data_IF_572838230894
#
_entry.id   IF_572838230894
#
_cell.length_a   1.000
_cell.length_b   1.000
_cell.length_c   1.000
_cell.angle_alpha   90.00
_cell.angle_beta   90.00
_cell.angle_gamma   90.00
#
_symmetry.space_group_name_H-M   'P 1'
#
loop_
_entity.id
_entity.type
_entity.pdbx_description
1 polymer ?
#
# COMPACT_ATOMS: atom_id res chain seq x y z
N UNK A 1 6.86 2.58 15.43
CA UNK A 1 6.96 3.26 13.56
C UNK A 1 5.28 4.18 13.84
N UNK A 2 5.13 5.40 13.98
CA UNK A 2 3.89 6.15 13.73
C UNK A 2 3.62 6.01 12.10
N UNK A 3 3.20 5.32 11.94
CA UNK A 3 2.48 5.29 10.28
C UNK A 3 1.03 5.31 10.59
N UNK A 4 0.57 5.82 12.07
CA UNK A 4 -1.13 6.29 11.30
C UNK A 4 -1.32 7.36 11.01
N UNK A 5 -0.77 8.21 10.68
CA UNK A 5 -0.95 9.40 9.71
C UNK A 5 -0.45 9.97 8.70
N UNK A 6 0.04 8.81 7.57
CA UNK A 6 0.24 8.86 5.99
C UNK A 6 -1.01 8.60 5.75
N UNK A 7 -2.11 9.81 4.84
CA UNK A 7 -2.78 9.67 3.90
C UNK A 7 -2.98 8.39 3.07
N UNK A 8 -3.91 8.36 2.78
CA UNK A 8 -4.28 6.40 1.77
C UNK A 8 -3.32 7.20 0.48
N UNK A 9 -4.10 8.74 -0.11
CA UNK A 9 -3.11 8.52 -1.53
C UNK A 9 -1.37 8.78 -1.48
N UNK A 10 -1.09 9.14 -0.34
CA UNK A 10 0.36 9.07 -0.09
C UNK A 10 1.07 7.24 0.02
N UNK A 11 0.40 6.60 0.23
CA UNK A 11 0.46 5.40 0.48
C UNK A 11 0.43 4.70 -0.50
N UNK A 12 -0.52 5.06 -1.87
CA UNK A 12 -0.69 4.49 -3.15
C UNK A 12 0.39 5.18 -3.76
N UNK A 13 0.94 6.08 -3.59
CA UNK A 13 2.02 7.03 -4.39
C UNK A 13 3.61 6.19 -4.10
N UNK A 14 3.61 5.80 -3.18
CA UNK A 14 4.70 5.10 -2.41
C UNK A 14 4.95 3.33 -2.42
N UNK A 15 3.55 2.98 -2.91
CA UNK A 15 3.37 1.26 -3.12
C UNK A 15 3.48 1.51 -4.73
N UNK A 16 3.17 2.42 -5.30
CA UNK A 16 3.35 2.60 -6.92
C UNK A 16 4.57 2.54 -7.02
N UNK A 17 5.62 2.85 -6.75
CA UNK A 17 6.50 3.46 -7.07
C UNK A 17 7.80 2.02 -6.23
N UNK A 18 6.97 1.20 -5.17
CA UNK A 18 7.55 0.01 -5.22
C UNK A 18 7.57 -0.94 -5.88
N UNK A 19 5.96 -1.06 -6.34
CA UNK A 19 5.93 -1.85 -7.42
C UNK A 19 6.17 -1.58 -8.92
N UNK A 20 6.53 -0.52 -9.57
CA UNK A 20 7.32 -0.03 -10.55
C UNK A 20 8.92 -0.51 -10.52
N UNK A 21 9.58 -0.38 -9.16
CA UNK A 21 10.87 -0.92 -9.38
C UNK A 21 11.18 -2.15 -9.08
N UNK A 22 9.84 -2.65 -8.60
CA UNK A 22 10.27 -4.55 -8.03
C UNK A 22 10.12 -4.95 -9.76
N UNK A 23 9.82 -4.31 -10.36
CA UNK A 23 8.65 -4.66 -11.62
C UNK A 23 7.51 -5.57 -11.66
N UNK A 24 7.03 -5.60 -10.43
CA UNK A 24 6.06 -6.51 -9.89
C UNK A 24 4.50 -6.57 -10.96
N UNK A 25 4.61 -5.50 -11.17
CA UNK A 25 3.04 -4.85 -12.50
C UNK A 25 3.44 -5.36 -14.16
N UNK A 26 4.64 -5.98 -14.27
CA UNK A 26 5.21 -6.57 -15.49
C UNK A 26 4.75 -7.71 -15.23
N UNK A 27 5.46 -8.31 -14.02
CA UNK A 27 5.79 -10.14 -14.27
C UNK A 27 4.60 -11.35 -14.95
N UNK A 28 3.59 -10.86 -14.95
CA UNK A 28 2.27 -11.97 -15.61
C UNK A 28 1.00 -11.41 -16.47
N UNK A 29 1.33 -11.24 -18.08
CA UNK A 29 0.29 -11.58 -18.63
C UNK A 29 0.34 -13.05 -18.73
N UNK A 30 -0.61 -13.89 -17.42
CA UNK A 30 -1.03 -15.05 -17.52
C UNK A 30 -2.15 -15.36 -18.36
N UNK A 31 -2.64 -15.87 -18.70
CA UNK A 31 -4.06 -16.35 -19.30
C UNK A 31 -4.90 -16.36 -17.70
N UNK A 32 -6.03 -15.91 -18.16
CA UNK A 32 -7.21 -15.84 -17.37
C UNK A 32 -8.12 -14.73 -16.91
N UNK A 33 -9.05 -14.45 -16.29
CA UNK A 33 -9.94 -13.39 -16.20
C UNK A 33 -8.83 -12.20 -15.74
N UNK A 34 -9.03 -10.97 -16.12
CA UNK A 34 -8.28 -10.09 -15.93
C UNK A 34 -8.27 -9.56 -13.97
N UNK A 35 -7.40 -9.13 -13.26
CA UNK A 35 -7.89 -8.90 -11.78
C UNK A 35 -8.64 -8.16 -11.85
N UNK A 36 -9.83 -7.72 -11.00
CA UNK A 36 -10.47 -7.17 -10.88
C UNK A 36 -10.01 -5.88 -10.09
N UNK A 37 -8.99 -5.72 -9.10
CA UNK A 37 -8.37 -5.11 -8.55
C UNK A 37 -6.86 -4.89 -8.76
N UNK A 38 -5.95 -3.43 -8.80
CA UNK A 38 -4.93 -3.63 -9.06
C UNK A 38 -3.64 -4.25 -8.33
N UNK A 39 -2.84 -4.27 -8.25
CA UNK A 39 -1.91 -4.69 -7.42
C UNK A 39 -1.32 -3.57 -6.16
N UNK A 40 -1.42 -1.89 -6.98
CA UNK A 40 -1.12 -1.12 -6.21
C UNK A 40 -2.56 -0.73 -5.40
N UNK A 41 -3.62 -1.06 -5.48
CA UNK A 41 -4.84 -0.82 -4.36
C UNK A 41 -4.23 -2.03 -3.31
N UNK A 42 -4.24 -3.04 -3.69
CA UNK A 42 -4.40 -4.66 -2.55
C UNK A 42 -3.31 -3.88 -2.03
N UNK A 43 -1.76 -3.66 -2.42
CA UNK A 43 -1.10 -3.53 -1.64
C UNK A 43 -1.03 -2.07 -0.76
N UNK A 44 -1.35 -0.89 -1.33
CA UNK A 44 -1.93 -0.03 -0.24
C UNK A 44 -3.20 -0.54 0.32
N UNK A 45 -3.81 -1.27 0.41
CA UNK A 45 -4.95 -1.45 1.48
C UNK A 45 -4.56 -2.19 2.46
N UNK A 46 -3.52 -3.31 2.40
CA UNK A 46 -3.03 -3.98 3.26
C UNK A 46 -2.34 -3.10 3.95
N UNK A 47 -0.83 -2.34 3.36
CA UNK A 47 -0.47 -1.09 4.27
C UNK A 47 -1.58 -0.21 5.23
N UNK A 48 -2.22 0.48 5.01
CA UNK A 48 -3.38 1.24 5.58
C UNK A 48 -4.03 0.55 6.44
N UNK A 49 -4.40 -0.67 6.31
CA UNK A 49 -5.01 -1.27 7.88
C UNK A 49 -4.20 -2.03 8.22
N UNK A 50 -2.37 -2.27 8.02
CA UNK A 50 -1.54 -2.22 9.70
C UNK A 50 -1.40 -1.34 10.19
N UNK A 51 -1.08 0.41 9.35
CA UNK A 51 -0.61 1.52 9.74
C UNK A 51 -1.65 1.99 10.92
N UNK A 52 -2.71 1.38 10.90
CA UNK A 52 -4.05 1.87 11.95
C UNK A 52 -4.89 0.79 12.03
N UNK A 53 -4.18 -0.22 12.55
CA UNK A 53 -4.86 -1.80 13.36
C UNK A 53 -6.22 -1.85 13.13
N UNK A 54 -6.83 -1.32 11.44
CA UNK A 54 -7.54 -1.59 11.11
C UNK A 54 -8.16 -3.27 11.01
N UNK A 55 -9.68 -3.58 11.37
CA UNK A 55 -10.04 -4.78 10.65
C UNK A 55 -10.46 -4.60 9.45
N UNK A 56 -10.77 -5.86 8.67
CA UNK A 56 -11.28 -6.08 6.90
C UNK A 56 -12.70 -5.22 7.16
N UNK A 57 -13.48 -4.98 8.29
CA UNK A 57 -14.87 -4.25 7.63
C UNK A 57 -14.64 -2.76 7.85
N UNK A 58 -13.68 -2.14 8.92
CA UNK A 58 -13.01 -1.02 9.16
C UNK A 58 -12.60 -0.15 7.69
N UNK A 59 -11.58 -1.26 7.26
CA UNK A 59 -10.87 -1.07 6.31
C UNK A 59 -11.30 -0.79 5.31
N UNK A 60 -12.72 -1.39 4.89
CA UNK A 60 -13.42 -1.03 3.96
C UNK A 60 -14.01 0.07 3.90
N UNK A 61 -14.72 0.46 5.54
CA UNK A 61 -15.63 1.77 5.35
C UNK A 61 -14.46 3.31 5.44
N UNK A 62 -13.45 3.05 5.41
CA UNK A 62 -12.76 4.29 5.48
C UNK A 62 -12.12 4.37 3.85
N UNK A 63 -12.19 3.16 3.15
CA UNK A 63 -11.80 3.10 1.93
C UNK A 63 -13.01 3.35 0.91
N UNK A 64 -14.00 3.64 1.46
CA UNK A 64 -15.48 4.05 0.53
C UNK A 64 -15.49 5.73 0.66
N UNK A 65 -14.64 6.62 1.37
CA UNK A 65 -15.03 7.89 1.92
C UNK A 65 -13.46 8.39 1.00
N UNK A 66 -13.02 7.39 0.11
CA UNK A 66 -11.38 7.67 -0.30
C UNK A 66 -11.25 6.87 -1.78
N UNK A 67 -11.63 6.43 -2.31
CA UNK A 67 -12.33 5.78 -3.65
C UNK A 67 -13.16 5.22 -4.21
N UNK A 68 -13.82 5.51 -4.98
CA UNK A 68 -14.53 5.27 -5.65
C UNK A 68 -14.75 3.61 -5.89
N UNK A 69 -13.86 2.62 -6.31
CA UNK A 69 -13.79 1.35 -6.73
C UNK A 69 -12.87 0.16 -5.46
N UNK A 70 -14.25 0.52 -4.26
CA UNK A 70 -13.63 -0.74 -3.02
C UNK A 70 -13.62 -1.72 -3.31
N UNK A 71 -12.22 -2.72 -2.86
CA UNK A 71 -12.34 -3.39 -3.08
C UNK A 71 -13.20 -4.86 -2.26
N UNK A 72 -13.63 -5.66 -2.40
CA UNK A 72 -14.77 -6.63 -1.03
C UNK A 72 -13.91 -7.04 -0.40
N UNK A 73 -14.29 -7.73 0.95
CA UNK A 73 -13.58 -7.81 2.06
C UNK A 73 -12.96 -9.29 1.26
N UNK A 74 -13.96 -10.37 0.62
CA UNK A 74 -13.49 -11.74 0.13
C UNK A 74 -12.29 -11.35 -0.87
N UNK A 75 -12.06 -10.45 -1.50
CA UNK A 75 -10.97 -9.90 -2.24
C UNK A 75 -9.95 -9.61 -1.64
N UNK A 76 -9.84 -8.65 -0.93
CA UNK A 76 -8.53 -8.36 0.20
C UNK A 76 -8.14 -9.45 1.17
N UNK A 77 -9.00 -10.29 1.75
CA UNK A 77 -8.58 -11.30 1.94
C UNK A 77 -7.74 -12.50 1.50
N UNK A 78 -8.49 -12.48 0.25
CA UNK A 78 -8.13 -13.32 -0.52
C UNK A 78 -6.79 -12.95 -1.09
N UNK A 79 -6.35 -11.63 -1.56
CA UNK A 79 -4.82 -11.06 -2.08
C UNK A 79 -4.42 -11.03 -0.77
N UNK A 80 -4.33 -10.82 0.22
CA UNK A 80 -3.47 -10.27 1.33
C UNK A 80 -3.01 -11.35 1.73
N UNK A 81 -3.56 -12.80 2.04
CA UNK A 81 -2.75 -13.60 1.98
C UNK A 81 -2.36 -14.61 0.42
N UNK A 82 -2.16 -14.04 -0.60
CA UNK A 82 -1.31 -14.08 -1.73
C UNK A 82 0.08 -13.25 -1.62
N UNK A 83 -0.12 -12.20 -0.29
CA UNK A 83 1.62 -11.92 -0.21
C UNK A 83 2.40 -12.54 0.40
N UNK A 84 3.50 -13.45 -0.47
CA UNK A 84 4.75 -13.72 0.43
C UNK A 84 5.10 -12.36 1.74
N UNK A 85 5.38 -13.30 2.60
CA UNK A 85 6.26 -12.24 3.91
C UNK A 85 7.54 -11.63 3.22
N UNK A 86 8.34 -11.94 2.43
CA UNK A 86 9.48 -11.35 1.54
C UNK A 86 9.25 -9.89 1.27
N UNK A 87 7.86 -9.99 0.00
CA UNK A 87 7.38 -8.91 -0.56
C UNK A 87 6.49 -7.80 0.55
N UNK A 88 6.33 -8.29 1.44
CA UNK A 88 5.63 -7.78 2.65
C UNK A 88 7.22 -6.81 3.47
N UNK A 89 7.70 -7.28 3.95
CA UNK A 89 8.85 -7.19 4.66
C UNK A 89 9.75 -5.75 3.23
N UNK A 90 9.93 -6.63 2.18
CA UNK A 90 10.57 -5.57 1.54
C UNK A 90 9.60 -4.03 1.01
N UNK A 91 8.15 -4.35 0.75
CA UNK A 91 7.22 -2.76 0.99
C UNK A 91 7.48 -2.05 2.53
N UNK A 92 7.38 -2.52 3.07
CA UNK A 92 7.14 -2.16 5.13
C UNK A 92 8.65 -1.37 4.78
N UNK A 93 9.83 -2.02 4.67
CA UNK A 93 11.17 -0.97 4.72
C UNK A 93 11.13 -0.50 3.65
N UNK A 94 10.87 -0.55 2.65
CA UNK A 94 10.64 0.76 1.34
C UNK A 94 10.02 2.03 1.47
N UNK A 95 8.94 1.40 2.79
CA UNK A 95 7.87 2.50 3.17
C UNK A 95 8.68 3.57 4.05
N UNK A 96 9.12 2.55 4.75
CA UNK A 96 10.07 3.48 6.02
C UNK A 96 11.09 4.22 5.61
N UNK A 97 12.26 4.19 4.75
CA UNK A 97 13.26 4.70 4.07
C UNK A 97 12.65 5.88 3.38
N UNK A 98 11.18 5.42 2.28
CA UNK A 98 10.53 7.01 1.77
C UNK A 98 9.90 7.97 3.01
N UNK A 99 9.62 7.14 4.12
CA UNK A 99 9.21 8.14 5.20
C UNK A 99 10.42 8.89 5.94
N UNK A 100 11.46 8.80 6.02
CA UNK A 100 12.45 8.94 6.44
C UNK A 100 13.38 9.91 5.99
N UNK A 101 13.53 9.61 4.40
CA UNK A 101 13.64 10.63 3.72
C UNK A 101 12.63 12.43 3.72
N UNK A 102 11.76 12.01 3.63
CA UNK A 102 11.25 12.99 3.83
C UNK A 102 11.18 13.75 5.01
N UNK A 103 10.94 13.21 6.33
CA UNK A 103 11.52 13.91 7.57
C UNK A 103 13.11 14.65 7.72
N UNK A 104 13.57 14.12 6.90
CA UNK A 104 15.58 14.47 7.13
C UNK A 104 15.39 15.98 6.18
N UNK A 105 14.64 15.72 5.30
CA UNK A 105 14.12 16.98 3.98
C UNK A 105 13.67 17.93 4.95
N UNK A 106 12.64 17.81 5.86
CA UNK A 106 11.76 18.61 6.42
C UNK A 106 12.85 19.34 7.23
N UNK A 107 13.62 18.63 7.59
CA UNK A 107 14.55 19.19 8.74
C UNK A 107 15.65 19.99 8.31
N UNK A 108 15.97 19.92 7.19
CA UNK A 108 16.93 20.38 6.76
C UNK A 108 16.09 22.01 5.74
N UNK A 109 15.25 21.60 5.41
CA UNK A 109 14.24 23.30 4.81
C UNK A 109 14.19 24.03 5.89
N UNK A 110 13.96 23.67 6.97
CA UNK A 110 13.95 24.67 8.59
C UNK A 110 14.93 25.36 8.88
N UNK A 111 15.88 24.87 8.94
CA UNK A 111 17.18 25.23 8.77
C UNK A 111 18.16 26.00 7.98
N UNK A 112 17.93 26.16 6.96
CA UNK A 112 18.21 27.10 5.57
C UNK A 112 17.59 28.80 5.85
#
# INVERSE_FOLDING_TARGET
MKIERIPFGEIRKIVKKFLKEKKIEERKKKRGRPKKYSDELIFSSLLFMISRGLSFRDLRSELKERIKKVPYISNLHYRFKKIDEKTLEELLEYVRREIEKRLDITRNTVKG
#
